data_IF_695322266947
#
_entry.id   IF_695322266947
#
_cell.length_a   1.000
_cell.length_b   1.000
_cell.length_c   1.000
_cell.angle_alpha   90.00
_cell.angle_beta   90.00
_cell.angle_gamma   90.00
#
_symmetry.space_group_name_H-M   'P 1'
#
loop_
_entity.id
_entity.type
_entity.pdbx_description
1 polymer ?
#
# COMPACT_ATOMS: atom_id res chain seq x y z
N UNK A 1 14.08 3.74 -14.35
CA UNK A 1 12.87 3.30 -14.85
C UNK A 1 11.64 2.30 -13.47
N UNK A 2 13.12 1.61 -12.90
CA UNK A 2 12.61 0.53 -11.44
C UNK A 2 12.25 1.48 -10.41
N UNK A 3 12.92 2.22 -9.96
CA UNK A 3 12.56 3.50 -8.94
C UNK A 3 11.08 3.67 -8.99
N UNK A 4 10.48 4.19 -10.45
CA UNK A 4 9.38 5.08 -10.68
C UNK A 4 7.73 4.20 -10.32
N UNK A 5 8.20 2.73 -11.25
CA UNK A 5 7.49 1.87 -11.39
C UNK A 5 7.08 1.36 -10.20
N UNK A 6 7.97 1.03 -9.35
CA UNK A 6 8.55 0.64 -7.73
C UNK A 6 7.44 1.51 -6.81
N UNK A 7 7.84 3.01 -7.07
CA UNK A 7 6.76 4.14 -6.27
C UNK A 7 4.99 3.95 -6.66
N UNK A 8 5.16 4.20 -8.17
CA UNK A 8 3.90 3.99 -8.44
C UNK A 8 2.92 2.45 -7.75
N UNK A 9 3.58 1.45 -7.59
CA UNK A 9 2.82 -0.59 -7.10
C UNK A 9 2.94 -0.09 -5.56
N UNK A 10 3.60 0.90 -5.21
CA UNK A 10 3.60 1.37 -3.36
C UNK A 10 1.94 1.86 -3.30
N UNK A 11 2.18 2.71 -3.87
CA UNK A 11 1.47 3.67 -3.65
C UNK A 11 -0.37 3.28 -4.02
N UNK A 12 -0.12 2.80 -5.56
CA UNK A 12 -1.51 1.82 -5.83
C UNK A 12 -1.80 1.03 -4.50
N UNK A 13 -1.18 0.04 -4.42
CA UNK A 13 -1.48 -0.96 -3.43
C UNK A 13 -2.19 -0.06 -1.69
N UNK A 14 -1.39 1.09 -1.40
CA UNK A 14 -2.02 2.11 -0.66
C UNK A 14 -2.89 2.75 -0.62
N UNK A 15 -3.26 3.41 -1.86
CA UNK A 15 -4.23 4.03 -2.38
C UNK A 15 -5.47 2.85 -1.93
N UNK A 16 -5.64 1.73 -2.72
CA UNK A 16 -6.49 0.98 -3.09
C UNK A 16 -7.08 0.24 -1.47
N UNK A 17 -6.29 -0.17 -0.65
CA UNK A 17 -6.73 -0.26 0.89
C UNK A 17 -7.57 1.10 1.16
N UNK A 18 -7.03 1.85 1.21
CA UNK A 18 -8.38 3.18 1.35
C UNK A 18 -9.21 3.74 1.02
N UNK A 19 -9.27 3.01 -0.19
CA UNK A 19 -10.63 3.40 -0.54
C UNK A 19 -11.28 1.95 -0.86
N UNK A 20 -10.72 0.98 -0.43
CA UNK A 20 -11.62 -0.52 0.25
C UNK A 20 -12.27 -0.08 1.24
N UNK A 21 -11.61 0.56 2.31
CA UNK A 21 -12.04 0.83 3.68
C UNK A 21 -13.04 1.65 3.77
N UNK A 22 -12.83 2.88 2.84
CA UNK A 22 -13.96 3.62 2.99
C UNK A 22 -14.97 3.24 2.51
N UNK A 23 -15.49 2.48 0.71
CA UNK A 23 -16.60 1.73 0.70
C UNK A 23 -17.11 0.85 1.46
N UNK A 24 -16.23 0.26 2.12
CA UNK A 24 -16.90 -0.97 3.25
C UNK A 24 -17.55 0.10 4.13
N UNK A 25 -17.16 1.34 4.55
CA UNK A 25 -17.93 1.89 5.69
C UNK A 25 -19.57 2.55 5.13
N UNK A 26 -19.46 2.38 3.88
CA UNK A 26 -20.81 3.27 3.19
C UNK A 26 -21.84 1.66 3.23
N UNK A 27 -21.16 0.21 2.96
CA UNK A 27 -21.56 -0.84 2.80
C UNK A 27 -23.11 -1.09 3.69
N UNK A 28 -24.26 -1.30 3.17
CA UNK A 28 -25.38 -1.51 3.71
C UNK A 28 -26.52 0.01 3.84
N UNK A 29 -25.88 1.01 3.64
CA UNK A 29 -26.88 2.59 3.39
C UNK A 29 -27.21 2.35 1.66
N UNK A 30 -28.84 2.39 1.92
CA UNK A 30 -29.74 2.74 0.47
C UNK A 30 -28.97 3.70 0.10
N UNK A 31 -28.03 3.01 -1.24
CA UNK A 31 -27.45 4.00 -2.26
C UNK A 31 -28.35 3.96 -3.02
N UNK A 32 -28.64 5.88 -2.39
CA UNK A 32 -29.46 6.86 -3.48
C UNK A 32 -28.22 7.28 -4.24
N UNK A 33 -27.69 7.45 -5.50
CA UNK A 33 -27.07 8.20 -6.62
C UNK A 33 -27.02 9.42 -6.59
N UNK A 34 -27.11 10.12 -5.19
CA UNK A 34 -27.08 11.42 -5.66
C UNK A 34 -25.97 12.04 -5.45
N UNK A 35 -25.56 13.68 -6.26
CA UNK A 35 -24.31 14.42 -6.06
C UNK A 35 -23.66 14.78 -4.90
N UNK A 36 -24.55 14.56 -3.82
CA UNK A 36 -24.10 14.99 -2.43
C UNK A 36 -23.82 13.64 -2.14
N UNK A 37 -24.43 12.35 -2.39
CA UNK A 37 -23.97 11.07 -2.03
C UNK A 37 -22.56 11.11 -2.45
N UNK A 38 -22.05 11.59 -3.30
CA UNK A 38 -20.40 11.01 -4.07
C UNK A 38 -19.42 12.55 -3.42
N UNK A 39 -20.18 13.20 -3.07
CA UNK A 39 -19.45 14.48 -2.47
C UNK A 39 -19.43 13.87 -0.95
N UNK A 40 -19.70 13.16 -0.44
CA UNK A 40 -19.71 12.94 0.75
C UNK A 40 -18.08 11.58 0.90
N UNK A 41 -18.60 10.76 -0.09
CA UNK A 41 -17.73 9.61 -0.14
C UNK A 41 -16.33 10.02 -0.18
N UNK A 42 -16.34 11.49 -0.95
CA UNK A 42 -14.88 11.67 -1.56
C UNK A 42 -14.81 12.47 -0.71
N UNK A 43 -15.21 13.17 0.43
CA UNK A 43 -15.12 14.47 1.61
C UNK A 43 -14.18 13.29 2.67
N UNK A 44 -14.97 12.13 2.93
CA UNK A 44 -14.50 11.12 3.92
C UNK A 44 -13.61 10.68 3.49
N UNK A 45 -12.99 10.19 2.26
CA UNK A 45 -11.89 9.56 1.75
C UNK A 45 -10.65 10.42 2.07
N UNK A 46 -10.84 11.51 1.65
CA UNK A 46 -9.96 13.22 1.91
C UNK A 46 -9.83 13.17 3.22
N UNK A 47 -10.54 13.01 3.89
CA UNK A 47 -10.66 13.26 5.53
C UNK A 47 -9.73 11.61 6.04
N UNK A 48 -10.27 10.92 5.86
CA UNK A 48 -9.36 10.01 6.22
C UNK A 48 -8.24 9.42 6.08
N UNK A 49 -7.89 10.04 4.33
CA UNK A 49 -6.03 10.12 3.99
C UNK A 49 -5.92 11.34 4.59
N UNK A 50 -5.80 12.34 4.44
CA UNK A 50 -5.05 13.18 5.36
C UNK A 50 -4.84 13.38 6.77
N UNK A 51 -6.27 12.85 7.55
CA UNK A 51 -5.99 12.64 9.46
C UNK A 51 -5.41 11.86 9.54
N UNK A 52 -4.85 10.73 8.76
CA UNK A 52 -4.47 9.44 9.15
C UNK A 52 -3.15 9.61 8.84
N UNK A 53 -2.71 10.31 7.50
CA UNK A 53 -1.72 10.77 7.15
C UNK A 53 -0.90 11.45 8.09
N UNK A 54 -1.48 13.09 8.50
CA UNK A 54 -1.11 14.00 9.99
C UNK A 54 -0.39 12.92 10.97
N UNK A 55 -1.45 12.14 11.15
CA UNK A 55 -1.11 11.44 13.02
C UNK A 55 -0.08 10.38 12.25
N UNK A 56 0.45 9.71 11.00
CA UNK A 56 1.79 8.80 11.05
C UNK A 56 2.59 9.69 11.13
N UNK A 57 2.55 10.57 9.99
CA UNK A 57 3.82 11.37 10.29
C UNK A 57 4.05 12.13 11.39
N UNK A 58 3.32 12.74 12.16
CA UNK A 58 3.32 13.09 13.40
C UNK A 58 4.15 12.56 14.72
N UNK A 59 3.28 10.96 14.48
CA UNK A 59 4.07 10.29 15.37
C UNK A 59 5.73 10.01 15.12
N UNK A 60 5.79 9.70 13.70
CA UNK A 60 6.99 8.60 13.24
C UNK A 60 8.52 10.16 13.35
N UNK A 61 7.93 11.73 13.47
CA UNK A 61 8.98 12.61 13.51
C UNK A 61 9.08 12.36 15.63
N UNK A 62 8.41 12.59 16.27
CA UNK A 62 8.31 12.24 17.53
C UNK A 62 9.25 11.03 17.62
N UNK A 63 8.81 9.67 17.41
CA UNK A 63 9.73 8.82 17.36
C UNK A 63 10.99 8.93 17.04
N UNK A 64 11.54 9.64 15.42
CA UNK A 64 12.55 10.07 15.34
C UNK A 64 13.52 10.59 16.18
N UNK A 65 12.91 12.15 17.21
CA UNK A 65 13.19 12.57 17.74
C UNK A 65 13.55 12.28 18.97
N UNK A 66 12.78 10.96 19.52
CA UNK A 66 13.46 10.51 20.81
C UNK A 66 14.10 9.04 20.43
N UNK A 67 14.68 8.75 19.31
CA UNK A 67 15.87 7.30 18.80
C UNK A 67 17.07 8.48 19.28
N UNK A 68 16.51 9.67 18.53
CA UNK A 68 17.96 10.80 18.55
C UNK A 68 18.75 11.31 19.67
N UNK A 69 17.85 11.01 20.79
CA UNK A 69 18.47 11.96 22.08
C UNK A 69 19.04 10.74 23.36
N UNK A 70 18.74 9.44 22.71
CA UNK A 70 18.66 8.19 23.67
C UNK A 70 19.54 7.12 22.92
N UNK A 71 20.77 7.02 23.62
CA UNK A 71 21.62 5.51 23.09
C UNK A 71 21.05 4.57 23.55
N UNK A 72 20.32 3.23 23.04
CA UNK A 72 19.60 1.87 23.30
C UNK A 72 20.41 0.84 22.47
N UNK A 73 20.16 0.35 23.16
CA UNK A 73 20.58 -1.27 22.49
C UNK A 73 19.76 -1.45 21.55
N UNK A 74 20.78 -2.17 20.52
CA UNK A 74 19.72 -2.28 19.15
C UNK A 74 18.51 -3.59 19.10
N UNK A 75 17.87 -3.82 20.61
CA UNK A 75 16.65 -4.60 19.88
C UNK A 75 15.47 -3.57 20.41
N UNK A 76 16.07 -2.38 21.90
CA UNK A 76 15.31 -1.65 22.27
C UNK A 76 14.44 -0.17 21.12
N UNK A 77 16.10 -0.06 20.12
CA UNK A 77 15.36 0.39 19.10
C UNK A 77 14.24 0.21 17.79
N UNK A 78 14.26 -0.95 17.85
CA UNK A 78 13.58 -1.93 17.09
C UNK A 78 12.07 -1.70 17.47
N UNK A 79 11.71 -2.34 18.95
CA UNK A 79 11.35 -2.27 19.80
C UNK A 79 10.20 -1.21 19.98
N UNK A 80 10.64 0.44 19.95
CA UNK A 80 10.40 1.05 20.17
C UNK A 80 9.50 2.02 18.88
N UNK A 81 10.36 1.43 17.76
CA UNK A 81 9.85 1.85 16.34
C UNK A 81 8.49 1.08 16.32
N UNK A 82 7.77 -0.31 16.94
CA UNK A 82 7.18 -1.16 16.67
C UNK A 82 5.93 -0.96 17.49
N UNK A 83 6.28 -0.62 18.85
CA UNK A 83 5.39 0.50 19.80
C UNK A 83 4.83 1.81 18.84
N UNK A 84 6.16 2.45 18.56
CA UNK A 84 5.35 3.80 17.96
C UNK A 84 4.32 3.88 16.61
N UNK A 85 4.68 2.70 15.60
CA UNK A 85 3.83 2.33 14.88
C UNK A 85 1.90 1.52 15.75
N UNK A 86 2.49 0.88 16.69
CA UNK A 86 1.22 0.38 17.12
C UNK A 86 0.24 1.64 17.83
N UNK A 87 1.20 2.86 18.27
CA UNK A 87 0.35 3.59 18.93
C UNK A 87 -0.02 4.65 17.42
N UNK A 88 0.33 4.70 16.63
CA UNK A 88 -0.44 5.25 15.78
C UNK A 88 -1.75 4.69 14.80
N UNK A 89 -1.71 3.58 14.87
CA UNK A 89 -3.14 2.57 14.56
C UNK A 89 -3.80 2.99 16.06
N UNK A 90 -3.74 2.77 17.43
CA UNK A 90 -4.34 3.07 18.09
C UNK A 90 -5.04 4.36 17.99
N UNK A 91 -3.83 5.32 18.28
CA UNK A 91 -4.88 6.69 18.10
C UNK A 91 -5.28 7.67 16.61
N UNK A 92 -4.92 6.31 15.78
CA UNK A 92 -5.85 6.84 14.54
C UNK A 92 -7.07 5.97 14.45
N UNK A 93 -7.45 4.90 15.47
CA UNK A 93 -8.82 3.85 15.63
C UNK A 93 -9.55 4.85 16.55
N UNK A 94 -8.89 5.62 17.28
CA UNK A 94 -9.99 6.51 18.70
C UNK A 94 -10.41 7.82 17.70
N UNK A 95 -9.89 8.04 17.10
CA UNK A 95 -10.25 9.49 15.91
C UNK A 95 -11.37 8.84 15.10
N UNK A 96 -11.79 7.60 15.13
CA UNK A 96 -12.71 7.37 13.96
C UNK A 96 -11.58 7.08 12.63
N UNK A 97 -10.59 7.46 12.38
CA UNK A 97 -9.69 7.16 10.71
C UNK A 97 -9.13 6.23 11.05
N UNK A 98 -8.90 6.17 9.65
CA UNK A 98 -8.11 4.62 9.15
C UNK A 98 -7.03 4.10 9.61
N UNK A 99 -7.06 3.62 11.13
CA UNK A 99 -5.46 3.05 11.60
C UNK A 99 -4.65 2.42 10.69
N UNK A 100 -5.15 1.68 9.64
CA UNK A 100 -4.52 0.87 8.43
C UNK A 100 -3.68 2.08 8.06
N UNK A 101 -3.98 2.90 7.29
CA UNK A 101 -3.46 4.35 6.70
C UNK A 101 -2.55 4.89 7.68
N UNK A 102 -2.74 4.80 9.07
CA UNK A 102 -1.90 5.74 9.51
C UNK A 102 -0.43 4.83 9.97
N UNK A 103 -0.76 4.01 10.17
CA UNK A 103 0.50 2.86 10.25
C UNK A 103 1.31 2.96 8.81
N UNK A 104 0.64 2.76 7.82
CA UNK A 104 1.25 3.05 6.30
C UNK A 104 2.60 4.37 6.02
N UNK A 105 1.69 5.80 6.23
CA UNK A 105 1.97 6.76 6.39
C UNK A 105 3.42 6.96 7.58
N UNK A 106 3.57 6.44 8.84
CA UNK A 106 4.18 6.46 9.72
C UNK A 106 5.49 5.31 9.70
N UNK A 107 5.41 4.29 8.88
CA UNK A 107 6.65 3.10 8.57
C UNK A 107 7.48 4.31 6.98
N UNK A 108 6.09 5.10 6.25
CA UNK A 108 6.93 5.69 4.79
C UNK A 108 7.67 7.18 5.57
N UNK A 109 7.08 7.78 6.69
CA UNK A 109 8.03 8.93 7.24
C UNK A 109 9.16 7.62 8.13
N UNK A 110 9.07 6.78 8.60
CA UNK A 110 9.83 6.22 9.30
C UNK A 110 11.00 5.76 8.61
N UNK A 111 11.15 5.53 7.77
CA UNK A 111 12.04 5.34 6.41
C UNK A 111 13.09 6.62 6.35
N UNK A 112 12.29 7.53 6.18
CA UNK A 112 12.94 8.85 6.01
C UNK A 112 13.41 9.16 7.19
N UNK A 113 13.32 9.64 8.14
CA UNK A 113 13.27 10.38 9.31
C UNK A 113 14.15 9.43 10.58
N UNK A 114 13.80 8.28 10.65
CA UNK A 114 14.54 6.79 11.38
C UNK A 114 14.83 6.62 11.44
N UNK A 115 15.50 6.20 10.17
CA UNK A 115 16.35 5.06 9.06
C UNK A 115 17.64 5.90 9.94
N UNK A 116 18.54 6.97 9.62
CA UNK A 116 19.07 8.29 9.92
C UNK A 116 19.76 7.99 11.48
N UNK A 117 18.79 7.90 12.37
CA UNK A 117 18.91 8.27 13.87
C UNK A 117 19.25 6.79 14.36
N UNK A 118 18.88 5.79 13.66
CA UNK A 118 19.42 4.17 14.35
C UNK A 118 20.74 4.24 13.94
N UNK A 119 21.23 2.86 15.04
CA UNK A 119 22.43 2.85 15.13
C UNK A 119 22.65 1.76 13.60
N UNK A 120 23.98 1.68 13.56
CA UNK A 120 24.01 0.79 11.93
C UNK A 120 23.87 -0.75 12.36
N UNK A 121 24.38 -1.93 13.26
CA UNK A 121 23.57 -2.59 13.71
C UNK A 121 21.99 -2.83 13.93
N UNK A 122 21.59 -1.49 14.23
CA UNK A 122 19.76 -1.83 14.69
C UNK A 122 19.42 -1.38 13.28
N UNK A 123 19.88 -0.92 12.07
CA UNK A 123 19.86 -0.59 10.59
C UNK A 123 19.49 -1.89 10.08
N UNK A 124 20.77 -2.76 10.08
CA UNK A 124 21.10 -4.02 9.67
C UNK A 124 19.62 -5.11 9.73
N UNK A 125 19.57 -5.29 11.54
CA UNK A 125 18.84 -6.06 12.03
C UNK A 125 17.34 -5.80 12.00
N UNK A 126 16.64 -4.42 11.72
CA UNK A 126 15.37 -3.95 11.73
C UNK A 126 15.78 -4.12 9.90
N UNK A 127 16.15 -3.53 9.12
CA UNK A 127 16.27 -4.26 7.29
C UNK A 127 15.71 -5.68 7.31
N UNK A 128 16.84 -6.72 8.03
CA UNK A 128 16.78 -8.47 7.97
C UNK A 128 15.04 -8.13 8.62
N UNK A 129 14.59 -8.00 9.58
CA UNK A 129 13.39 -8.42 10.62
C UNK A 129 12.35 -8.08 9.38
N UNK A 130 12.34 -7.23 8.65
CA UNK A 130 11.32 -6.43 8.52
C UNK A 130 10.80 -7.53 6.48
N UNK A 131 12.14 -7.41 6.24
CA UNK A 131 12.47 -8.41 4.89
C UNK A 131 11.57 -9.91 5.43
N UNK A 132 12.11 -10.61 6.49
CA UNK A 132 11.41 -11.84 6.68
C UNK A 132 10.04 -11.54 7.16
N UNK A 133 9.53 -10.56 8.05
CA UNK A 133 8.21 -10.51 8.03
C UNK A 133 7.29 -10.34 6.94
N UNK A 134 8.19 -9.66 5.92
CA UNK A 134 7.26 -9.68 4.57
C UNK A 134 6.94 -11.09 3.77
N UNK A 135 7.80 -11.95 4.06
CA UNK A 135 8.16 -13.04 2.95
C UNK A 135 7.30 -14.26 3.62
N UNK A 136 7.19 -13.97 5.27
CA UNK A 136 6.56 -14.71 5.77
C UNK A 136 4.83 -14.05 6.11
N UNK A 137 4.60 -12.82 5.63
CA UNK A 137 3.39 -12.46 5.29
C UNK A 137 2.92 -13.06 3.87
N UNK A 138 3.58 -12.77 3.02
CA UNK A 138 3.68 -13.03 1.03
C UNK A 138 3.17 -14.16 1.24
N UNK A 139 3.84 -15.58 2.25
CA UNK A 139 3.53 -17.25 2.30
C UNK A 139 2.23 -17.40 2.71
N UNK A 140 1.53 -16.40 3.96
CA UNK A 140 0.38 -16.67 4.68
C UNK A 140 -0.74 -16.28 3.68
N UNK A 141 -0.33 -15.00 3.07
CA UNK A 141 -1.92 -14.51 2.33
C UNK A 141 -1.98 -15.64 0.94
N UNK A 142 -0.73 -15.92 0.48
CA UNK A 142 -1.06 -17.37 -0.44
C UNK A 142 -1.65 -18.18 -0.19
N UNK A 143 -1.11 -18.70 1.13
CA UNK A 143 -2.16 -20.06 1.77
C UNK A 143 -3.10 -19.70 2.37
N UNK A 144 -3.61 -18.28 2.84
CA UNK A 144 -4.97 -18.48 3.09
C UNK A 144 -6.22 -18.41 1.89
N UNK A 145 -5.28 -18.01 0.73
CA UNK A 145 -6.21 -17.87 -0.36
C UNK A 145 -6.12 -19.41 -1.07
N UNK A 146 -5.32 -20.05 -0.96
CA UNK A 146 -5.77 -21.21 -1.26
C UNK A 146 -6.29 -22.46 -0.53
N UNK A 147 -6.18 -22.29 1.06
CA UNK A 147 -7.28 -22.99 1.31
C UNK A 147 -8.51 -22.15 1.53
N UNK A 148 -9.05 -20.88 1.20
CA UNK A 148 -9.82 -20.28 0.81
C UNK A 148 -10.69 -21.07 -0.41
N UNK A 149 -10.06 -21.38 -1.44
CA UNK A 149 -10.55 -22.18 -2.71
C UNK A 149 -11.28 -23.51 -2.42
N UNK A 150 -10.63 -24.53 -0.87
CA UNK A 150 -11.08 -25.75 -0.83
C UNK A 150 -12.22 -25.31 -0.16
N UNK A 151 -12.47 -24.55 0.90
CA UNK A 151 -13.59 -24.33 1.82
C UNK A 151 -14.78 -23.64 1.11
N UNK A 152 -14.47 -23.06 0.03
CA UNK A 152 -16.06 -22.77 -0.80
C UNK A 152 -17.03 -23.59 -0.82
N UNK A 153 -18.17 -23.76 -1.11
CA UNK A 153 -19.31 -24.66 -1.13
C UNK A 153 -19.61 -23.96 -2.79
N UNK A 154 -19.50 -24.78 -3.25
CA UNK A 154 -19.41 -24.52 -5.08
C UNK A 154 -20.47 -24.56 -5.82
N UNK A 155 -22.01 -24.56 -5.01
CA UNK A 155 -23.20 -24.41 -4.87
C UNK A 155 -23.80 -23.06 -4.95
N UNK A 156 -23.13 -21.95 -4.14
CA UNK A 156 -23.82 -20.40 -4.39
C UNK A 156 -22.41 -19.60 -5.41
N UNK A 157 -22.25 -20.41 -7.11
CA UNK A 157 -21.36 -19.69 -7.48
C UNK A 157 -22.30 -19.41 -8.55
N UNK A 158 -21.73 -17.88 -8.54
CA UNK A 158 -22.46 -16.96 -10.01
C UNK A 158 -21.36 -15.96 -10.55
N UNK A 159 -21.76 -17.43 -12.00
CA UNK A 159 -20.77 -17.08 -12.87
C UNK A 159 -20.36 -16.01 -13.92
N UNK A 160 -21.82 -15.24 -13.76
CA UNK A 160 -21.60 -14.09 -14.51
C UNK A 160 -21.13 -12.79 -13.69
N UNK A 161 -21.00 -12.77 -11.96
CA UNK A 161 -19.99 -12.18 -10.95
C UNK A 161 -18.53 -12.68 -11.14
N UNK A 162 -18.01 -13.27 -11.66
CA UNK A 162 -16.79 -13.53 -11.31
C UNK A 162 -16.59 -13.28 -13.36
N UNK A 163 -17.17 -13.64 -14.10
CA UNK A 163 -17.04 -13.12 -15.43
C UNK A 163 -16.98 -11.38 -15.40
N UNK A 164 -18.02 -11.06 -14.81
CA UNK A 164 -17.94 -9.20 -14.92
C UNK A 164 -16.57 -8.89 -14.01
N UNK A 165 -16.23 -9.46 -13.05
CA UNK A 165 -14.96 -9.47 -12.52
C UNK A 165 -13.24 -9.34 -13.12
N UNK A 166 -13.64 -10.65 -13.59
CA UNK A 166 -12.73 -10.45 -14.69
C UNK A 166 -11.99 -9.39 -15.49
N UNK A 167 -13.10 -9.44 -16.32
CA UNK A 167 -13.84 -8.08 -17.34
C UNK A 167 -13.03 -6.71 -16.76
N UNK A 168 -14.04 -6.50 -15.88
CA UNK A 168 -13.50 -4.93 -14.78
C UNK A 168 -12.15 -5.31 -14.59
N UNK A 169 -11.17 -5.74 -14.16
CA UNK A 169 -9.72 -6.31 -13.66
C UNK A 169 -8.65 -5.79 -14.85
N UNK A 170 -9.79 -6.72 -16.09
CA UNK A 170 -8.88 -6.21 -17.88
C UNK A 170 -8.91 -4.83 -18.08
N UNK A 171 -10.47 -4.48 -17.66
CA UNK A 171 -10.72 -3.16 -18.32
C UNK A 171 -9.78 -1.53 -17.88
N UNK A 172 -10.10 -2.14 -16.45
CA UNK A 172 -9.51 -1.35 -15.40
C UNK A 172 -7.98 -1.14 -15.91
N UNK A 173 -7.31 -2.39 -16.24
CA UNK A 173 -5.65 -2.00 -16.85
C UNK A 173 -5.70 -1.55 -18.08
N UNK A 174 -6.34 -1.22 -19.16
CA UNK A 174 -6.60 -0.55 -20.49
C UNK A 174 -6.39 0.38 -19.67
N UNK A 175 -7.06 1.30 -18.86
CA UNK A 175 -6.93 2.96 -18.93
C UNK A 175 -5.49 3.62 -18.59
N UNK A 176 -4.61 2.31 -18.52
CA UNK A 176 -3.02 2.89 -18.40
C UNK A 176 -2.64 3.42 -19.30
N UNK A 177 -2.80 2.50 -20.73
CA UNK A 177 -2.37 3.50 -22.08
C UNK A 177 -2.74 4.59 -22.02
N UNK A 178 -3.93 5.38 -21.99
CA UNK A 178 -4.69 6.74 -22.20
C UNK A 178 -3.51 7.09 -21.41
N UNK A 179 -3.73 7.18 -20.08
CA UNK A 179 -3.03 7.82 -19.33
C UNK A 179 -1.57 8.45 -19.26
N UNK A 180 -0.85 7.29 -19.76
CA UNK A 180 0.61 7.19 -20.43
C UNK A 180 0.85 8.23 -21.69
N UNK A 181 -0.11 7.98 -22.56
CA UNK A 181 -0.11 8.96 -23.81
C UNK A 181 0.15 10.54 -23.29
N UNK A 182 -1.37 10.89 -22.17
CA UNK A 182 -1.65 12.36 -21.96
C UNK A 182 -0.06 12.14 -21.27
N UNK A 183 0.28 11.55 -20.34
CA UNK A 183 1.86 11.47 -19.52
C UNK A 183 2.92 12.45 -20.25
N UNK A 184 2.50 11.44 -21.71
CA UNK A 184 4.53 11.65 -22.83
C UNK A 184 3.68 13.09 -23.24
N UNK A 185 2.44 13.79 -23.22
CA UNK A 185 2.95 15.01 -23.59
C UNK A 185 3.27 16.04 -22.89
N UNK A 186 3.59 15.98 -21.88
CA UNK A 186 3.68 16.89 -20.63
C UNK A 186 5.37 16.47 -20.49
N UNK A 187 6.25 15.54 -21.17
CA UNK A 187 7.40 14.97 -20.66
C UNK A 187 8.39 15.35 -21.93
N UNK A 188 9.45 15.61 -21.64
CA UNK A 188 10.61 16.55 -22.72
C UNK A 188 11.17 15.09 -23.42
N UNK A 189 11.07 15.36 -24.35
CA UNK A 189 11.33 14.22 -25.65
C UNK A 189 12.49 13.04 -25.27
N UNK A 190 13.43 12.89 -24.70
CA UNK A 190 14.47 12.58 -24.32
C UNK A 190 13.83 11.15 -23.17
N UNK A 191 12.79 11.82 -22.60
CA UNK A 191 12.39 10.56 -21.74
C UNK A 191 10.62 10.12 -21.88
N UNK A 192 10.02 9.95 -23.04
CA UNK A 192 9.14 9.87 -23.74
C UNK A 192 9.39 7.90 -24.03
N UNK A 193 7.83 7.55 -23.29
CA UNK A 193 7.70 6.41 -23.14
C UNK A 193 7.40 6.13 -24.66
N UNK A 194 7.79 4.40 -25.15
CA UNK A 194 7.54 3.88 -26.56
C UNK A 194 6.48 3.52 -26.22
N UNK A 195 5.08 3.17 -27.36
CA UNK A 195 4.26 2.66 -27.66
C UNK A 195 4.74 1.13 -26.99
N UNK A 196 5.32 0.77 -27.60
CA UNK A 196 6.20 -0.79 -27.19
C UNK A 196 6.25 -0.99 -25.73
N UNK A 197 6.43 -0.01 -25.01
CA UNK A 197 7.08 0.41 -23.77
C UNK A 197 5.56 0.21 -22.96
N UNK A 198 4.33 0.65 -23.23
CA UNK A 198 3.03 0.77 -23.06
C UNK A 198 2.71 -0.45 -22.90
N UNK A 199 2.61 -1.07 -24.11
CA UNK A 199 2.44 -2.63 -24.20
C UNK A 199 2.99 -3.53 -23.64
N UNK A 200 4.16 -3.50 -23.11
CA UNK A 200 4.80 -4.09 -22.21
C UNK A 200 4.96 -4.13 -20.33
N UNK A 201 4.31 -2.46 -20.39
CA UNK A 201 3.95 -1.71 -18.98
C UNK A 201 2.36 -2.80 -18.76
N UNK A 202 1.50 -2.76 -20.05
CA UNK A 202 0.13 -3.36 -19.61
C UNK A 202 0.26 -4.63 -20.01
N UNK A 203 0.72 -5.66 -20.35
CA UNK A 203 1.35 -6.94 -19.97
C UNK A 203 2.28 -7.37 -18.88
N UNK A 204 2.90 -6.53 -18.73
CA UNK A 204 4.31 -7.21 -17.38
C UNK A 204 3.28 -6.49 -15.89
N UNK A 205 2.70 -5.96 -16.17
CA UNK A 205 1.81 -5.38 -14.96
C UNK A 205 0.34 -6.68 -14.66
N UNK A 206 0.26 -7.36 -15.42
CA UNK A 206 -0.69 -8.85 -15.77
C UNK A 206 0.18 -9.93 -14.91
N UNK A 207 1.62 -10.13 -15.06
CA UNK A 207 2.92 -10.88 -15.18
C UNK A 207 3.46 -10.18 -13.72
N UNK A 208 3.53 -9.18 -13.27
CA UNK A 208 4.40 -8.82 -11.66
C UNK A 208 3.01 -9.10 -10.92
N UNK A 209 2.52 -10.46 -10.66
CA UNK A 209 2.10 -10.79 -9.91
C UNK A 209 2.48 -12.65 -9.64
N UNK A 210 3.19 -12.64 -10.71
CA UNK A 210 4.07 -13.98 -11.46
C UNK A 210 5.64 -14.01 -11.34
N UNK A 211 5.84 -13.11 -12.16
CA UNK A 211 7.43 -12.98 -12.69
C UNK A 211 8.21 -12.03 -11.39
N UNK A 212 7.55 -11.64 -10.57
CA UNK A 212 7.51 -10.78 -9.63
C UNK A 212 7.73 -11.55 -8.22
N UNK A 213 7.59 -13.18 -8.22
CA UNK A 213 8.12 -14.09 -7.85
C UNK A 213 9.78 -14.64 -8.14
N UNK A 214 10.17 -14.20 -9.17
CA UNK A 214 11.33 -15.00 -9.41
C UNK A 214 12.80 -14.50 -9.43
N UNK A 215 12.76 -12.94 -9.04
CA UNK A 215 13.99 -12.65 -8.44
C UNK A 215 14.07 -11.03 -8.91
N UNK A 216 14.25 -10.25 -8.31
CA UNK A 216 14.48 -9.73 -6.92
C UNK A 216 13.22 -8.71 -6.03
N UNK A 217 12.44 -9.69 -5.79
CA UNK A 217 11.39 -8.73 -5.06
C UNK A 217 10.95 -9.02 -3.67
N UNK A 218 12.08 -9.82 -3.17
CA UNK A 218 12.53 -10.15 -1.75
C UNK A 218 13.15 -8.46 -1.15
N UNK A 219 13.52 -7.85 -2.25
CA UNK A 219 14.41 -6.76 -1.39
C UNK A 219 13.08 -5.13 -1.10
N UNK A 220 11.89 -5.41 -1.20
CA UNK A 220 11.20 -3.99 -1.37
C UNK A 220 9.96 -3.88 -0.91
N UNK A 221 9.08 -4.95 -0.88
CA UNK A 221 7.73 -5.09 -0.68
C UNK A 221 7.13 -5.06 0.51
N UNK A 222 8.36 -4.85 1.36
CA UNK A 222 8.66 -4.50 2.71
C UNK A 222 9.47 -3.82 2.96
N UNK A 223 9.99 -2.18 2.50
CA UNK A 223 10.49 -1.12 2.83
C UNK A 223 9.48 -0.29 4.02
N UNK A 224 8.56 -0.97 4.49
CA UNK A 224 8.30 -0.33 5.95
C UNK A 224 9.24 -1.60 6.93
#
# INVERSE_FOLDING_TARGET
MNALVFGECILNDGVAIILYNTLVSFYGQPLVWTSQFIFSIIGQFLLNTFGSLAIGVILALIASKVTQKIDMFLVIELILVLLCAMLSYLLTDFLELSGVTAIFFFGSAAKHYLWFNLSKPAREFTDTFFRTLKDLAEISIFTLLGVQIFMFDWKYYNWPMIGMTIFACLASRFFIVPFSIILNYFRTPENKISFKMQLIMWFAWSSCLFTCSWNPIISILFAF
#
